data_IF_323547380503
#
_entry.id   IF_323547380503
#
_cell.length_a   1.000
_cell.length_b   1.000
_cell.length_c   1.000
_cell.angle_alpha   90.00
_cell.angle_beta   90.00
_cell.angle_gamma   90.00
#
_symmetry.space_group_name_H-M   'P 1'
#
loop_
_entity.id
_entity.type
_entity.pdbx_description
1 polymer ?
#
# COMPACT_ATOMS: atom_id res chain seq x y z
N UNK A 1 -6.00 -6.94 36.14
CA UNK A 1 -4.53 -6.73 36.30
C UNK A 1 -4.16 -5.99 36.01
N UNK A 2 -3.03 -5.28 36.36
CA UNK A 2 -2.60 -3.66 36.10
C UNK A 2 -1.73 -3.73 34.82
N UNK A 3 -2.31 -2.93 34.19
CA UNK A 3 -1.86 -2.60 33.51
C UNK A 3 -0.23 -1.39 33.96
N UNK A 4 1.07 -2.32 34.19
CA UNK A 4 1.92 -1.32 34.65
C UNK A 4 2.63 -0.93 33.27
N UNK A 5 2.26 0.40 32.60
CA UNK A 5 3.40 0.89 31.55
C UNK A 5 4.47 1.43 32.51
N UNK A 6 5.83 0.84 32.65
CA UNK A 6 6.85 0.75 33.24
C UNK A 6 8.29 1.54 31.92
N UNK A 7 7.95 3.19 31.93
CA UNK A 7 8.96 3.82 31.43
C UNK A 7 10.33 3.58 32.40
N UNK A 8 10.44 1.93 32.17
CA UNK A 8 11.68 1.94 32.98
C UNK A 8 13.24 2.24 32.40
N UNK A 9 14.35 2.87 32.63
CA UNK A 9 15.35 2.53 31.48
C UNK A 9 16.24 1.65 32.14
N UNK A 10 16.84 0.95 30.71
CA UNK A 10 18.27 0.03 30.98
C UNK A 10 18.45 -0.15 32.32
N UNK A 11 19.21 1.19 32.65
CA UNK A 11 20.14 1.12 33.70
C UNK A 11 19.47 1.39 35.22
N UNK A 12 18.07 1.37 35.33
CA UNK A 12 17.38 0.86 36.36
C UNK A 12 16.64 -0.50 36.44
N UNK A 13 16.68 -1.03 35.58
CA UNK A 13 16.23 -2.85 35.17
C UNK A 13 17.45 -3.54 36.14
N UNK A 14 18.46 -3.49 35.96
CA UNK A 14 19.31 -4.30 36.78
C UNK A 14 19.27 -4.62 38.75
N UNK A 15 18.50 -3.14 38.96
CA UNK A 15 18.62 -3.14 40.66
C UNK A 15 16.88 -3.58 41.06
N UNK A 16 16.34 -4.46 40.28
CA UNK A 16 14.97 -5.08 40.30
C UNK A 16 15.41 -6.50 40.43
N UNK A 17 14.06 -6.87 40.85
CA UNK A 17 13.82 -8.32 41.21
C UNK A 17 13.97 -9.13 39.81
N UNK A 18 14.74 -10.43 39.95
CA UNK A 18 14.72 -10.91 38.51
C UNK A 18 13.00 -11.65 37.99
N UNK A 19 12.40 -11.62 38.92
CA UNK A 19 10.68 -12.02 38.37
C UNK A 19 10.46 -10.23 37.34
N UNK A 20 10.57 -9.19 37.77
CA UNK A 20 10.37 -7.97 37.21
C UNK A 20 11.32 -7.90 36.01
N UNK A 21 12.62 -8.00 36.33
CA UNK A 21 13.44 -8.53 34.91
C UNK A 21 13.08 -9.08 33.94
N UNK A 22 12.67 -10.52 34.52
CA UNK A 22 12.14 -11.12 33.37
C UNK A 22 10.77 -10.97 32.25
N UNK A 23 10.18 -10.45 33.32
CA UNK A 23 8.44 -9.58 32.57
C UNK A 23 8.83 -8.52 31.76
N UNK A 24 9.71 -7.64 32.01
CA UNK A 24 10.38 -6.50 30.96
C UNK A 24 10.80 -6.91 29.99
N UNK A 25 11.74 -7.91 29.91
CA UNK A 25 12.73 -8.63 28.95
C UNK A 25 11.78 -9.42 27.44
N UNK A 26 10.32 -9.83 28.62
CA UNK A 26 9.88 -10.60 27.63
C UNK A 26 9.08 -9.94 26.85
N UNK A 27 8.44 -8.98 27.58
CA UNK A 27 7.34 -7.55 26.79
C UNK A 27 8.30 -7.24 25.88
N UNK A 28 9.66 -6.71 25.93
CA UNK A 28 10.47 -6.00 25.13
C UNK A 28 10.36 -6.87 23.92
N UNK A 29 10.87 -8.71 24.14
CA UNK A 29 11.01 -9.33 22.91
C UNK A 29 9.46 -9.50 22.13
N UNK A 30 8.27 -9.20 22.95
CA UNK A 30 7.03 -9.66 22.15
C UNK A 30 6.39 -8.27 21.39
N UNK A 31 7.54 -7.11 21.87
CA UNK A 31 7.00 -5.83 20.90
C UNK A 31 7.93 -6.10 19.74
N UNK A 32 9.26 -6.66 19.78
CA UNK A 32 9.84 -6.53 18.27
C UNK A 32 10.12 -7.84 17.70
N UNK A 33 9.98 -8.46 18.46
CA UNK A 33 9.49 -9.99 17.46
C UNK A 33 8.19 -10.87 17.38
N UNK A 34 8.17 -12.05 16.84
CA UNK A 34 6.87 -13.07 16.93
C UNK A 34 6.95 -14.03 15.92
N UNK A 35 5.83 -15.42 16.34
CA UNK A 35 5.73 -16.18 16.05
C UNK A 35 6.09 -16.15 13.87
N UNK A 36 6.82 -16.59 13.46
CA UNK A 36 6.94 -16.61 11.49
C UNK A 36 5.45 -17.01 11.20
N UNK A 37 4.61 -18.05 12.10
CA UNK A 37 3.21 -18.47 11.40
C UNK A 37 2.57 -18.02 11.55
N UNK A 38 2.47 -16.20 11.92
CA UNK A 38 1.98 -14.99 11.60
C UNK A 38 1.70 -14.51 10.40
N UNK A 39 2.54 -14.72 9.96
CA UNK A 39 3.24 -14.11 8.48
C UNK A 39 4.40 -14.01 7.75
N UNK A 40 5.09 -14.91 8.31
CA UNK A 40 5.80 -15.17 7.08
C UNK A 40 5.33 -16.28 6.22
N UNK A 41 5.85 -16.64 4.94
CA UNK A 41 5.53 -17.38 4.04
C UNK A 41 5.97 -18.54 4.10
N UNK A 42 5.24 -19.63 4.26
CA UNK A 42 5.54 -20.97 4.15
C UNK A 42 5.62 -22.00 3.30
N UNK A 43 7.21 -22.82 2.54
CA UNK A 43 6.91 -23.69 1.53
C UNK A 43 7.21 -25.05 1.87
N UNK A 44 5.86 -25.64 1.62
CA UNK A 44 5.49 -26.57 2.35
C UNK A 44 5.94 -27.86 1.55
N UNK A 45 6.84 -27.44 0.15
CA UNK A 45 7.62 -28.41 -0.51
C UNK A 45 9.04 -29.07 -0.04
N UNK A 46 9.46 -27.98 0.36
CA UNK A 46 10.94 -27.96 0.48
C UNK A 46 10.81 -27.58 2.05
N UNK A 47 9.82 -27.07 3.21
CA UNK A 47 9.82 -27.54 4.30
C UNK A 47 10.74 -26.31 5.32
N UNK A 48 10.37 -24.77 4.93
CA UNK A 48 10.69 -24.06 5.75
C UNK A 48 10.31 -22.60 5.48
N UNK A 49 10.06 -21.24 6.32
CA UNK A 49 9.81 -19.83 6.59
C UNK A 49 10.91 -19.55 4.85
N UNK A 50 9.98 -18.37 4.68
CA UNK A 50 10.85 -17.44 3.79
C UNK A 50 11.16 -16.14 4.36
N UNK A 51 12.13 -16.14 4.77
CA UNK A 51 12.33 -15.01 5.49
C UNK A 51 12.56 -13.64 5.08
N UNK A 52 11.64 -12.92 4.24
CA UNK A 52 11.14 -12.39 3.65
C UNK A 52 11.59 -10.69 4.17
N UNK A 53 11.06 -10.52 5.70
CA UNK A 53 11.27 -9.08 6.27
C UNK A 53 12.18 -9.39 7.17
N UNK A 54 13.60 -9.92 7.06
CA UNK A 54 14.29 -10.26 8.15
C UNK A 54 14.19 -11.75 8.76
N UNK A 55 15.11 -12.29 10.08
CA UNK A 55 15.37 -13.85 10.53
C UNK A 55 15.80 -14.78 9.54
N UNK A 56 16.01 -15.55 10.38
CA UNK A 56 15.67 -16.53 11.63
C UNK A 56 16.36 -15.75 12.69
N UNK A 57 15.69 -15.11 13.48
CA UNK A 57 16.48 -14.36 14.51
C UNK A 57 16.69 -15.55 15.89
N UNK A 58 17.87 -15.30 16.52
CA UNK A 58 17.94 -16.41 17.95
C UNK A 58 17.21 -15.46 18.93
N UNK A 59 16.63 -16.30 20.15
CA UNK A 59 16.19 -15.49 21.17
C UNK A 59 16.70 -14.77 21.74
N UNK A 60 18.38 -15.49 22.16
CA UNK A 60 18.82 -15.43 23.53
C UNK A 60 20.19 -14.13 22.98
N UNK A 61 20.05 -14.28 21.67
CA UNK A 61 21.47 -13.85 20.64
C UNK A 61 20.75 -11.90 20.79
N UNK A 62 19.10 -12.16 20.80
CA UNK A 62 18.33 -10.58 20.65
C UNK A 62 18.57 -9.93 21.86
N UNK A 63 17.94 -10.69 23.44
CA UNK A 63 17.96 -10.83 24.38
C UNK A 63 19.69 -10.42 24.93
N UNK A 64 20.69 -11.16 24.26
CA UNK A 64 21.72 -10.50 24.72
C UNK A 64 22.48 -9.18 24.24
N UNK A 65 21.89 -8.82 22.82
CA UNK A 65 22.85 -7.83 22.33
C UNK A 65 21.78 -6.16 23.46
N UNK A 66 20.60 -6.65 23.78
CA UNK A 66 19.45 -5.55 24.35
C UNK A 66 20.23 -5.85 25.77
N UNK A 67 20.30 -6.60 26.47
CA UNK A 67 20.36 -6.31 27.97
C UNK A 67 21.88 -6.51 28.46
N UNK A 68 22.63 -7.36 27.71
CA UNK A 68 23.90 -7.35 28.31
C UNK A 68 24.35 -5.92 29.31
N UNK A 69 24.78 -6.65 30.24
CA UNK A 69 25.48 -5.30 31.10
C UNK A 69 24.86 -4.72 31.98
N UNK A 70 23.38 -4.58 31.98
CA UNK A 70 22.18 -4.48 32.92
C UNK A 70 21.25 -5.63 33.54
N UNK A 71 21.29 -6.57 33.28
CA UNK A 71 20.91 -8.10 33.49
C UNK A 71 21.97 -9.16 33.30
N UNK A 72 22.07 -9.84 34.61
CA UNK A 72 22.95 -11.14 34.61
C UNK A 72 22.44 -12.11 33.62
N UNK A 73 23.66 -12.54 32.95
CA UNK A 73 23.31 -13.63 32.01
C UNK A 73 22.52 -14.86 32.19
N UNK A 74 22.48 -15.12 33.79
CA UNK A 74 21.30 -16.41 33.99
C UNK A 74 19.72 -16.03 34.04
N UNK A 75 19.50 -14.92 33.93
CA UNK A 75 18.56 -14.64 34.06
C UNK A 75 18.02 -14.19 32.46
N UNK A 76 18.65 -13.46 31.76
CA UNK A 76 18.81 -13.48 29.65
C UNK A 76 19.09 -14.94 29.80
N UNK A 77 19.50 -15.98 29.66
CA UNK A 77 19.52 -17.85 29.67
C UNK A 77 18.20 -17.93 30.00
N UNK A 78 17.29 -17.47 31.03
CA UNK A 78 15.93 -17.58 31.60
C UNK A 78 14.82 -17.57 30.98
N UNK A 79 15.41 -16.07 30.22
CA UNK A 79 14.07 -15.87 29.35
C UNK A 79 14.30 -16.23 28.13
N UNK A 80 14.99 -16.37 27.01
CA UNK A 80 15.71 -17.15 26.14
C UNK A 80 15.08 -18.67 26.05
N UNK A 81 15.30 -19.27 26.96
CA UNK A 81 14.91 -20.80 27.19
C UNK A 81 13.54 -21.06 27.32
N UNK A 82 12.86 -19.58 27.81
CA UNK A 82 11.31 -19.88 28.03
C UNK A 82 10.71 -19.48 26.46
N UNK A 83 11.31 -18.55 25.54
CA UNK A 83 10.90 -18.22 24.53
C UNK A 83 11.20 -19.25 23.36
N UNK A 84 12.02 -19.97 23.58
CA UNK A 84 12.50 -21.02 22.97
C UNK A 84 11.71 -22.64 22.57
N UNK A 85 10.99 -22.27 24.03
CA UNK A 85 10.09 -23.24 23.75
C UNK A 85 8.78 -23.15 23.26
N UNK A 86 8.62 -21.63 22.92
CA UNK A 86 7.03 -21.22 22.06
C UNK A 86 7.56 -21.22 20.42
N UNK A 87 8.59 -20.78 20.05
CA UNK A 87 9.45 -21.06 19.32
C UNK A 87 10.91 -20.81 19.39
N UNK A 88 11.34 -21.44 17.97
CA UNK A 88 12.65 -21.49 17.70
C UNK A 88 13.40 -20.62 16.93
N UNK A 89 12.94 -20.08 15.76
CA UNK A 89 13.20 -19.26 15.28
C UNK A 89 12.40 -17.68 15.21
N UNK A 90 12.79 -16.86 15.16
CA UNK A 90 11.82 -15.53 15.32
C UNK A 90 11.53 -14.85 14.61
N UNK A 91 10.66 -14.44 14.02
CA UNK A 91 10.36 -13.13 12.73
C UNK A 91 10.17 -11.55 13.59
N UNK A 92 10.76 -10.87 13.00
CA UNK A 92 10.20 -9.33 13.86
C UNK A 92 8.90 -9.08 13.43
N UNK A 93 8.32 -8.45 14.54
CA UNK A 93 6.69 -7.65 14.24
C UNK A 93 6.04 -6.82 13.10
N UNK A 94 5.39 -6.67 12.28
CA UNK A 94 5.22 -6.01 11.47
C UNK A 94 5.54 -4.28 11.90
N UNK A 95 6.57 -3.53 11.06
CA UNK A 95 7.50 -2.39 10.92
C UNK A 95 6.12 -1.93 9.69
N UNK A 96 5.63 -0.66 9.96
CA UNK A 96 5.81 0.40 8.55
C UNK A 96 6.89 0.41 8.22
N UNK A 97 7.29 -0.10 6.87
CA UNK A 97 8.31 -0.31 6.11
C UNK A 97 8.43 -1.92 5.31
N UNK A 98 8.05 -2.23 5.98
CA UNK A 98 7.77 -4.34 5.63
C UNK A 98 7.66 -4.28 4.26
N UNK A 99 6.21 -3.59 3.79
CA UNK A 99 5.42 -3.70 2.64
C UNK A 99 6.08 -1.89 1.86
N UNK A 100 6.97 -0.76 2.14
CA UNK A 100 7.34 -0.04 1.78
C UNK A 100 8.70 0.34 1.19
N UNK A 101 9.93 0.24 1.14
CA UNK A 101 10.96 0.16 0.59
C UNK A 101 10.99 -0.22 -0.71
N UNK A 102 9.79 -0.63 -1.27
CA UNK A 102 9.65 -1.23 -2.70
C UNK A 102 8.76 0.03 -3.72
N UNK A 103 8.58 1.15 -2.96
CA UNK A 103 7.46 1.99 -3.49
C UNK A 103 7.81 3.17 -3.84
N UNK A 104 9.16 4.07 -3.07
CA UNK A 104 9.54 5.00 -3.61
C UNK A 104 10.57 4.68 -5.08
N UNK A 105 11.38 3.25 -4.87
CA UNK A 105 11.84 3.26 -6.19
C UNK A 105 10.86 2.74 -7.07
N UNK A 106 9.89 2.66 -6.74
CA UNK A 106 8.65 2.19 -7.93
C UNK A 106 8.14 4.02 -8.36
N UNK A 107 8.18 4.67 -7.62
CA UNK A 107 7.48 6.09 -7.95
C UNK A 107 8.83 6.54 -8.72
N UNK A 108 9.84 6.27 -8.64
CA UNK A 108 11.41 7.15 -9.53
C UNK A 108 10.94 5.69 -10.48
N UNK A 109 10.64 5.08 -10.69
CA UNK A 109 10.38 4.34 -12.24
C UNK A 109 9.31 4.31 -12.62
N UNK A 110 8.17 5.43 -11.98
CA UNK A 110 7.49 5.98 -12.97
C UNK A 110 7.70 6.82 -14.29
N UNK A 111 7.62 6.50 -15.29
CA UNK A 111 8.32 6.75 -16.62
C UNK A 111 6.75 7.46 -16.88
N UNK A 112 6.67 8.67 -18.35
CA UNK A 112 5.73 9.25 -18.79
C UNK A 112 4.56 8.74 -18.78
N UNK A 113 3.69 9.14 -17.62
CA UNK A 113 2.44 8.47 -17.59
C UNK A 113 1.48 8.22 -18.83
N UNK A 114 0.99 9.67 -19.47
CA UNK A 114 -0.02 9.88 -20.39
C UNK A 114 0.69 8.93 -22.16
N UNK A 115 2.08 8.84 -21.98
CA UNK A 115 2.96 7.50 -22.61
C UNK A 115 2.45 6.50 -22.55
N UNK A 116 2.48 6.02 -21.38
CA UNK A 116 2.09 4.99 -21.11
C UNK A 116 0.40 4.39 -21.27
N UNK A 117 -0.41 5.35 -20.86
CA UNK A 117 -1.92 5.72 -20.87
C UNK A 117 -1.81 5.41 -22.38
N UNK A 118 -1.79 6.18 -23.15
CA UNK A 118 -1.88 6.24 -24.83
C UNK A 118 -1.34 4.81 -25.24
N UNK A 119 -0.08 4.69 -25.03
CA UNK A 119 0.33 3.32 -25.53
C UNK A 119 -1.13 2.08 -25.07
N UNK A 120 -1.39 1.78 -23.95
CA UNK A 120 -2.14 1.10 -23.46
C UNK A 120 -4.00 1.59 -24.83
N UNK A 121 -4.09 2.17 -24.67
CA UNK A 121 -5.11 3.04 -25.49
C UNK A 121 -4.88 2.33 -26.91
N UNK A 122 -3.68 2.60 -27.54
CA UNK A 122 -3.58 1.91 -28.84
C UNK A 122 -3.46 0.36 -28.86
N UNK A 123 -3.23 0.18 -27.38
CA UNK A 123 -3.42 -1.34 -27.91
C UNK A 123 -4.45 -2.01 -27.71
N UNK A 124 -5.28 -1.41 -27.08
CA UNK A 124 -7.25 -2.04 -26.63
C UNK A 124 -7.69 -1.37 -28.18
N UNK A 125 -6.95 -0.35 -29.09
CA UNK A 125 -7.77 0.05 -30.94
C UNK A 125 -7.33 -1.12 -31.55
N UNK A 126 -5.93 -1.49 -31.10
CA UNK A 126 -5.55 -2.97 -32.04
C UNK A 126 -6.02 -4.05 -31.75
N UNK A 127 -6.43 -4.62 -29.99
CA UNK A 127 -6.91 -5.60 -30.49
C UNK A 127 -8.78 -5.33 -30.15
N UNK A 128 -9.38 -4.63 -30.91
CA UNK A 128 -10.80 -4.44 -30.84
C UNK A 128 -10.48 -4.82 -32.33
N UNK A 129 -9.36 -4.42 -33.48
CA UNK A 129 -9.48 -4.99 -34.79
C UNK A 129 -9.38 -6.45 -34.89
N UNK A 130 -8.94 -6.86 -34.06
CA UNK A 130 -8.48 -9.05 -34.41
C UNK A 130 -9.86 -9.79 -34.32
N UNK A 131 -9.86 -10.50 -35.43
CA UNK A 131 -10.70 -11.57 -35.69
C UNK A 131 -11.27 -12.31 -34.84
N UNK A 132 -12.35 -12.34 -33.75
CA UNK A 132 -12.97 -13.22 -32.93
C UNK A 132 -13.91 -13.90 -33.27
N UNK A 133 -14.01 -15.37 -32.99
CA UNK A 133 -15.23 -16.17 -33.19
C UNK A 133 -16.10 -15.52 -32.37
N UNK A 134 -17.38 -15.64 -33.00
CA UNK A 134 -18.82 -15.02 -32.47
C UNK A 134 -18.72 -15.49 -31.25
N UNK A 135 -18.77 -16.71 -30.63
CA UNK A 135 -18.91 -16.99 -29.65
C UNK A 135 -18.31 -17.16 -28.13
N UNK A 136 -16.61 -16.20 -28.55
CA UNK A 136 -16.35 -15.83 -27.61
C UNK A 136 -16.20 -14.16 -27.45
N UNK A 137 -16.49 -13.69 -28.69
CA UNK A 137 -16.62 -12.12 -28.80
C UNK A 137 -17.54 -11.03 -27.44
N UNK A 138 -18.37 -11.84 -26.76
CA UNK A 138 -18.80 -10.87 -26.19
C UNK A 138 -17.75 -10.85 -24.75
N UNK A 139 -17.04 -11.91 -24.25
CA UNK A 139 -15.43 -12.08 -23.16
C UNK A 139 -14.51 -10.93 -23.52
N UNK A 140 -14.36 -11.24 -24.75
CA UNK A 140 -13.11 -10.21 -25.36
C UNK A 140 -13.26 -8.74 -25.06
N UNK A 141 -15.23 -8.62 -25.49
CA UNK A 141 -15.33 -6.94 -25.63
C UNK A 141 -15.54 -7.03 -23.86
N UNK A 142 -15.87 -7.69 -22.86
CA UNK A 142 -16.07 -7.53 -21.72
C UNK A 142 -14.14 -7.03 -21.16
N UNK A 143 -13.20 -8.04 -21.63
CA UNK A 143 -11.99 -7.71 -20.80
C UNK A 143 -11.04 -6.53 -21.88
N UNK A 144 -11.73 -6.40 -22.99
CA UNK A 144 -11.38 -4.66 -23.24
C UNK A 144 -11.67 -3.25 -23.03
N UNK A 145 -13.24 -3.86 -22.14
CA UNK A 145 -13.84 -2.38 -21.31
C UNK A 145 -13.23 -2.49 -20.14
N UNK A 146 -12.58 -3.61 -19.58
CA UNK A 146 -11.99 -3.63 -18.14
C UNK A 146 -10.46 -2.69 -17.92
N UNK A 147 -10.18 -3.34 -19.04
CA UNK A 147 -8.35 -2.99 -19.49
C UNK A 147 -8.45 -1.19 -20.11
N UNK A 148 -9.35 -0.95 -20.38
CA UNK A 148 -9.67 1.02 -20.86
C UNK A 148 -9.74 1.36 -19.38
N UNK A 149 -10.57 0.73 -18.41
CA UNK A 149 -10.70 1.34 -17.37
C UNK A 149 -9.69 1.44 -16.71
N UNK A 150 -9.08 -0.12 -16.32
CA UNK A 150 -7.24 -0.42 -15.83
C UNK A 150 -6.75 0.85 -16.13
N UNK A 151 -6.41 1.35 -17.31
CA UNK A 151 -5.17 2.09 -17.93
C UNK A 151 -5.77 3.69 -17.16
N UNK A 152 -7.07 3.96 -17.02
CA UNK A 152 -7.65 5.18 -16.19
C UNK A 152 -6.69 4.99 -15.20
N UNK A 153 -7.02 3.53 -14.38
CA UNK A 153 -6.87 3.87 -13.11
C UNK A 153 -5.54 3.88 -12.83
N UNK A 154 -4.76 3.10 -13.60
CA UNK A 154 -3.14 3.18 -13.32
C UNK A 154 -2.26 5.15 -13.87
N UNK A 155 -2.83 5.98 -14.64
CA UNK A 155 -2.58 6.74 -15.00
C UNK A 155 -3.12 7.83 -14.12
N UNK A 156 -4.40 7.89 -13.34
CA UNK A 156 -4.83 9.10 -12.59
C UNK A 156 -3.52 8.30 -11.31
N UNK A 157 -3.54 7.16 -10.72
CA UNK A 157 -2.42 6.71 -9.80
C UNK A 157 -1.04 7.49 -9.72
N UNK A 158 -0.40 7.07 -11.03
CA UNK A 158 0.51 7.17 -11.70
C UNK A 158 1.16 8.78 -11.57
N UNK A 159 0.17 9.37 -12.01
CA UNK A 159 0.14 10.94 -12.48
C UNK A 159 -0.08 12.10 -11.47
N UNK A 160 -0.78 10.86 -10.39
CA UNK A 160 -1.37 11.94 -8.66
C UNK A 160 0.06 11.21 -8.05
N UNK A 161 0.63 10.37 -8.03
CA UNK A 161 1.50 9.84 -7.23
C UNK A 161 3.09 10.77 -7.23
N UNK A 162 3.20 10.05 -8.86
CA UNK A 162 4.54 11.23 -9.35
C UNK A 162 4.80 12.37 -8.58
N UNK A 163 3.25 13.62 -9.08
CA UNK A 163 3.50 14.46 -8.72
C UNK A 163 3.21 15.09 -7.23
N UNK A 164 2.61 14.19 -6.26
CA UNK A 164 3.14 14.36 -4.80
C UNK A 164 4.20 14.13 -4.27
N UNK A 165 5.10 13.17 -5.09
CA UNK A 165 6.13 12.81 -4.21
C UNK A 165 7.16 13.84 -4.76
N UNK A 166 7.31 14.07 -6.10
CA UNK A 166 8.19 15.21 -6.85
C UNK A 166 8.08 16.60 -6.71
N UNK A 167 7.16 17.08 -6.16
CA UNK A 167 7.05 18.58 -5.34
C UNK A 167 6.39 18.92 -4.19
N UNK A 168 7.27 19.37 -3.84
CA UNK A 168 7.46 19.77 -1.96
C UNK A 168 6.38 20.41 -1.71
N UNK A 169 5.46 21.67 -2.60
CA UNK A 169 4.30 22.28 -2.36
C UNK A 169 3.15 21.09 -2.72
N UNK A 170 3.36 20.14 -3.46
CA UNK A 170 2.12 19.34 -3.77
C UNK A 170 2.11 18.00 -2.39
N UNK A 171 3.30 17.79 -1.85
CA UNK A 171 3.51 17.10 -0.66
C UNK A 171 2.54 17.64 0.15
N UNK A 172 2.89 18.92 0.42
CA UNK A 172 2.37 19.77 1.62
C UNK A 172 0.54 19.90 1.42
N UNK A 173 0.45 19.96 0.87
CA UNK A 173 -1.46 20.45 0.23
C UNK A 173 -1.87 18.66 0.33
N UNK A 174 -1.23 17.62 0.35
CA UNK A 174 -1.88 16.60 0.57
C UNK A 174 -2.08 16.00 1.71
N UNK A 175 -0.79 16.24 2.71
CA UNK A 175 -0.53 15.78 3.78
C UNK A 175 -2.11 16.91 4.75
N UNK A 176 -1.76 18.50 4.15
CA UNK A 176 -2.49 19.54 5.11
C UNK A 176 -4.18 18.60 4.72
N UNK A 177 -4.67 18.51 3.47
CA UNK A 177 -5.88 18.32 3.14
C UNK A 177 -6.38 16.75 3.40
N UNK A 178 -5.58 15.74 3.25
CA UNK A 178 -5.60 14.52 3.96
C UNK A 178 -6.63 14.32 5.00
N UNK A 179 -8.02 13.75 5.43
CA UNK A 179 -8.10 13.69 7.16
C UNK A 179 -7.22 12.52 7.82
N UNK A 180 -6.33 11.09 6.87
CA UNK A 180 -6.02 10.90 7.94
C UNK A 180 -4.55 11.44 8.90
N UNK A 181 -3.90 12.03 8.08
CA UNK A 181 -2.78 13.05 8.56
C UNK A 181 -2.89 13.98 9.30
N UNK A 182 -4.16 15.13 9.05
CA UNK A 182 -4.82 16.01 10.00
C UNK A 182 -5.26 15.36 11.34
N UNK A 183 -5.33 14.24 11.48
CA UNK A 183 -5.81 13.61 12.63
C UNK A 183 -4.57 13.27 13.85
N UNK A 184 -3.46 13.14 13.17
CA UNK A 184 -2.09 12.67 13.74
C UNK A 184 -1.94 13.92 14.82
N UNK A 185 -1.51 13.83 16.56
CA UNK A 185 -1.06 14.44 17.26
C UNK A 185 0.69 14.01 17.38
N UNK A 186 1.30 14.91 17.15
CA UNK A 186 2.82 14.91 17.29
C UNK A 186 3.62 15.68 18.16
N UNK A 187 4.14 15.14 19.24
CA UNK A 187 4.73 16.44 20.03
C UNK A 187 5.72 17.17 19.33
N UNK A 188 5.93 18.13 20.09
CA UNK A 188 7.11 19.11 19.47
C UNK A 188 8.91 18.51 18.93
N UNK A 189 9.05 17.64 20.20
CA UNK A 189 10.68 17.13 19.94
C UNK A 189 10.71 16.02 19.39
N UNK A 190 9.36 15.49 18.70
CA UNK A 190 9.39 14.41 17.22
C UNK A 190 9.11 14.83 16.34
N UNK A 191 8.99 16.35 16.33
CA UNK A 191 8.49 17.04 14.89
C UNK A 191 9.89 16.75 13.74
N UNK A 192 11.20 16.20 13.64
CA UNK A 192 12.32 16.51 12.92
C UNK A 192 12.01 14.53 12.53
N UNK A 193 11.59 13.83 13.75
CA UNK A 193 11.38 12.61 12.95
C UNK A 193 10.41 12.08 12.39
N UNK A 194 9.15 12.92 12.56
CA UNK A 194 8.07 12.94 11.40
C UNK A 194 8.28 13.46 10.30
N UNK A 195 8.93 14.54 10.36
CA UNK A 195 9.05 15.24 9.06
C UNK A 195 10.62 14.29 8.06
N UNK A 196 11.25 13.45 8.63
CA UNK A 196 12.01 12.85 8.13
C UNK A 196 11.27 11.24 7.30
N UNK A 197 10.18 10.93 7.87
CA UNK A 197 9.60 10.08 7.75
C UNK A 197 8.32 9.98 6.98
N UNK A 198 7.95 11.38 6.49
CA UNK A 198 6.59 11.95 6.13
C UNK A 198 6.48 11.47 4.49
N UNK A 199 6.96 11.44 3.71
CA UNK A 199 7.62 10.69 2.23
C UNK A 199 7.06 9.26 2.79
N UNK A 200 7.71 8.75 3.28
CA UNK A 200 7.38 6.91 3.40
C UNK A 200 5.74 6.83 3.61
N UNK A 201 5.32 7.67 4.68
CA UNK A 201 3.75 7.39 5.22
C UNK A 201 3.22 8.09 3.64
N UNK A 202 3.17 8.59 3.20
CA UNK A 202 2.66 9.27 2.55
C UNK A 202 2.44 8.46 0.61
N UNK A 203 3.81 8.20 0.73
CA UNK A 203 3.89 6.89 -0.09
C UNK A 203 2.97 5.79 0.05
N UNK A 204 3.21 5.01 1.13
CA UNK A 204 2.08 4.00 1.61
C UNK A 204 0.88 4.32 1.57
N UNK A 205 0.25 5.30 2.19
CA UNK A 205 -1.35 5.77 2.32
C UNK A 205 -1.75 5.94 0.75
N UNK A 206 -0.62 6.59 -0.64
CA UNK A 206 -1.07 6.59 -1.86
C UNK A 206 -1.38 5.23 -2.15
N UNK A 207 -0.66 4.19 -1.90
CA UNK A 207 -0.72 2.76 -2.28
C UNK A 207 -1.55 2.13 -2.15
N UNK A 208 -2.60 2.40 -1.33
CA UNK A 208 -3.22 2.00 -0.41
C UNK A 208 -5.12 2.74 -1.07
N UNK A 209 -4.99 3.44 -1.85
CA UNK A 209 -5.53 4.29 -2.47
C UNK A 209 -6.50 3.36 -3.54
N UNK A 210 -7.67 3.52 -2.65
CA UNK A 210 -8.64 2.57 -4.33
C UNK A 210 -9.35 3.78 -5.60
N UNK A 211 -8.29 3.62 -6.52
CA UNK A 211 -8.41 4.76 -7.43
C UNK A 211 -9.42 4.51 -8.51
N UNK A 212 -10.70 3.80 -8.39
CA UNK A 212 -11.48 3.47 -8.88
C UNK A 212 -12.72 4.54 -8.24
N UNK A 213 -12.79 4.82 -6.94
CA UNK A 213 -13.43 5.45 -6.43
C UNK A 213 -13.02 7.42 -6.29
N UNK A 214 -13.96 7.24 -8.16
CA UNK A 214 -13.56 8.96 -8.46
C UNK A 214 -14.34 10.02 -8.22
N UNK A 215 -15.28 9.31 -7.12
CA UNK A 215 -15.98 10.57 -6.21
C UNK A 215 -14.52 11.03 -5.12
N UNK A 216 -13.97 10.24 -4.61
CA UNK A 216 -12.71 10.78 -3.69
C UNK A 216 -11.73 11.61 -4.43
N UNK A 217 -11.30 10.75 -5.46
CA UNK A 217 -10.41 11.22 -6.38
C UNK A 217 -10.68 12.44 -7.42
N UNK A 218 -11.66 12.68 -7.45
CA UNK A 218 -12.24 13.97 -8.02
C UNK A 218 -11.88 15.32 -6.58
N UNK A 219 -11.77 15.07 -5.29
CA UNK A 219 -11.73 15.57 -4.69
C UNK A 219 -10.04 16.05 -4.05
N UNK A 220 -9.46 14.91 -4.70
CA UNK A 220 -8.10 14.87 -3.59
C UNK A 220 -7.25 15.36 -4.97
N UNK A 221 -7.69 14.92 -6.07
CA UNK A 221 -6.81 15.88 -7.30
C UNK A 221 -7.28 17.34 -7.34
N UNK A 222 -8.28 17.97 -6.50
CA UNK A 222 -8.48 19.07 -6.82
C UNK A 222 -8.15 20.05 -5.27
N UNK A 223 -7.95 19.09 -3.96
CA UNK A 223 -6.74 20.12 -3.20
C UNK A 223 -6.04 20.05 -2.78
N UNK A 224 -5.36 18.74 -3.93
CA UNK A 224 -3.97 18.62 -3.97
C UNK A 224 -3.18 19.33 -5.09
N UNK A 225 -3.79 18.81 -5.78
CA UNK A 225 -3.13 18.97 -7.70
C UNK A 225 -3.89 20.87 -8.30
N UNK A 226 -5.00 21.30 -7.53
CA UNK A 226 -5.92 22.32 -7.80
C UNK A 226 -6.33 21.61 -9.56
N UNK A 227 -6.48 20.48 -9.77
CA UNK A 227 -7.07 20.20 -11.35
C UNK A 227 -8.41 19.75 -10.86
N UNK A 228 -9.30 19.91 -11.67
CA UNK A 228 -10.70 19.64 -11.66
C UNK A 228 -11.34 18.47 -12.62
N UNK A 229 -11.54 17.44 -12.18
CA UNK A 229 -11.43 16.33 -13.06
C UNK A 229 -13.11 16.82 -13.65
N UNK A 230 -13.92 17.70 -13.57
CA UNK A 230 -15.16 18.00 -13.88
C UNK A 230 -16.15 17.08 -13.85
N UNK A 231 -17.32 17.02 -14.80
CA UNK A 231 -18.57 15.89 -14.62
C UNK A 231 -17.94 14.46 -14.94
N UNK A 232 -17.50 13.90 -13.58
CA UNK A 232 -17.27 12.25 -13.90
C UNK A 232 -18.48 11.16 -13.86
N UNK A 233 -19.73 11.75 -13.41
CA UNK A 233 -21.32 10.69 -14.07
C UNK A 233 -21.06 10.21 -15.09
N UNK A 234 -20.85 10.28 -15.97
CA UNK A 234 -20.50 9.30 -17.43
C UNK A 234 -19.29 8.26 -16.68
N UNK A 235 -18.10 8.76 -16.25
CA UNK A 235 -17.13 7.82 -16.48
C UNK A 235 -17.71 6.55 -14.71
N UNK A 236 -18.28 7.86 -13.62
CA UNK A 236 -18.78 6.47 -12.63
C UNK A 236 -19.75 5.28 -12.92
N UNK A 237 -20.57 5.82 -14.19
CA UNK A 237 -21.73 4.89 -14.68
C UNK A 237 -20.27 3.35 -15.72
N UNK A 238 -19.96 3.98 -15.84
CA UNK A 238 -18.89 2.68 -16.52
C UNK A 238 -18.11 2.14 -15.80
N UNK A 239 -17.37 2.95 -14.54
CA UNK A 239 -16.50 1.95 -13.35
C UNK A 239 -17.54 1.16 -12.84
N UNK A 240 -18.78 1.39 -12.64
CA UNK A 240 -19.65 0.67 -12.46
C UNK A 240 -20.46 -0.49 -12.78
N UNK A 241 -20.64 -0.72 -14.32
CA UNK A 241 -20.73 -1.62 -15.39
C UNK A 241 -18.92 -2.29 -15.22
N UNK A 242 -18.05 -2.09 -15.28
CA UNK A 242 -16.91 -2.48 -14.84
C UNK A 242 -16.93 -3.22 -13.16
N UNK A 243 -17.19 -3.37 -12.47
CA UNK A 243 -17.48 -3.85 -11.52
C UNK A 243 -17.96 -4.92 -11.63
N UNK A 244 -19.27 -5.19 -12.04
CA UNK A 244 -20.09 -5.93 -12.64
C UNK A 244 -19.04 -6.85 -13.62
N UNK A 245 -18.67 -6.31 -14.57
CA UNK A 245 -17.51 -7.31 -15.53
C UNK A 245 -16.55 -8.17 -14.61
N UNK A 246 -15.82 -7.39 -13.76
CA UNK A 246 -15.04 -8.13 -13.33
C UNK A 246 -15.24 -9.12 -11.93
N UNK A 247 -16.22 -8.62 -10.94
CA UNK A 247 -16.34 -9.22 -9.81
C UNK A 247 -17.41 -10.07 -9.94
N UNK A 248 -18.22 -9.87 -11.10
CA UNK A 248 -19.68 -10.85 -11.18
C UNK A 248 -19.41 -11.60 -12.48
N UNK A 249 -18.13 -11.99 -13.68
CA UNK A 249 -18.03 -12.30 -14.42
C UNK A 249 -19.19 -12.00 -15.63
N UNK A 250 -18.97 -10.56 -15.52
CA UNK A 250 -19.81 -10.13 -16.37
C UNK A 250 -22.04 -10.27 -16.05
N UNK A 251 -22.30 -10.36 -14.95
CA UNK A 251 -23.25 -10.33 -14.86
C UNK A 251 -23.74 -9.55 -13.86
N UNK A 252 -25.26 -8.85 -13.96
CA UNK A 252 -25.63 -8.13 -12.88
C UNK A 252 -25.55 -8.54 -11.46
N UNK A 253 -26.70 -7.43 -10.65
CA UNK A 253 -27.14 -7.84 -9.40
C UNK A 253 -28.23 -8.73 -9.46
N UNK A 254 -29.26 -8.98 -10.39
CA UNK A 254 -29.79 -9.83 -10.51
C UNK A 254 -29.57 -11.36 -11.45
N UNK A 255 -28.44 -11.22 -11.81
CA UNK A 255 -27.63 -12.39 -12.77
C UNK A 255 -27.88 -12.30 -13.80
N UNK A 256 -28.32 -11.15 -14.81
CA UNK A 256 -28.52 -11.28 -15.86
C UNK A 256 -26.89 -10.87 -16.72
N UNK A 257 -27.07 -11.32 -18.02
CA UNK A 257 -25.65 -11.06 -18.87
C UNK A 257 -25.67 -9.90 -19.35
N UNK A 258 -24.69 -8.96 -18.81
CA UNK A 258 -23.90 -7.31 -19.47
C UNK A 258 -23.72 -7.74 -20.81
N UNK A 259 -24.19 -7.62 -21.82
CA UNK A 259 -23.55 -7.32 -23.41
C UNK A 259 -22.57 -5.80 -23.16
N UNK A 260 -21.60 -6.39 -23.77
CA UNK A 260 -20.35 -5.46 -24.12
C UNK A 260 -20.55 -5.42 -25.46
N UNK A 261 -20.44 -3.88 -26.30
CA UNK A 261 -20.03 -4.08 -27.51
C UNK A 261 -18.98 -3.22 -28.07
N UNK A 262 -18.48 -3.56 -29.69
CA UNK A 262 -17.65 -2.60 -30.07
C UNK A 262 -17.53 -1.46 -29.96
N UNK A 263 -18.89 -0.68 -30.03
CA UNK A 263 -19.15 0.91 -29.72
C UNK A 263 -19.29 0.77 -28.45
N UNK A 264 -19.10 0.36 -26.86
CA UNK A 264 -19.52 0.23 -26.24
C UNK A 264 -17.72 1.19 -25.42
N UNK A 265 -16.79 0.12 -26.06
CA UNK A 265 -15.15 -0.05 -26.02
C UNK A 265 -15.29 1.50 -26.64
N UNK A 266 -15.40 1.55 -27.82
CA UNK A 266 -15.07 3.40 -28.54
C UNK A 266 -15.39 4.14 -27.58
N UNK A 267 -16.63 3.82 -26.89
CA UNK A 267 -17.55 5.35 -26.46
C UNK A 267 -16.70 5.51 -24.89
N UNK A 268 -16.12 4.00 -24.11
CA UNK A 268 -15.22 4.31 -23.18
C UNK A 268 -13.58 5.18 -23.50
N UNK A 269 -12.93 4.69 -24.35
CA UNK A 269 -11.78 5.54 -24.99
C UNK A 269 -12.06 6.73 -25.17
N UNK A 270 -12.89 6.84 -25.48
CA UNK A 270 -13.33 8.54 -26.37
C UNK A 270 -13.67 9.26 -24.61
N UNK A 271 -14.55 8.57 -23.08
CA UNK A 271 -14.77 9.21 -22.24
C UNK A 271 -13.29 9.23 -21.25
N UNK A 272 -12.47 8.45 -21.63
CA UNK A 272 -11.29 8.53 -21.10
C UNK A 272 -9.86 9.16 -21.34
N UNK A 273 -10.00 9.25 -22.49
CA UNK A 273 -8.94 10.09 -23.39
C UNK A 273 -9.36 11.82 -23.17
N UNK A 274 -10.65 11.92 -23.26
CA UNK A 274 -11.19 13.13 -23.10
C UNK A 274 -10.94 13.68 -21.27
N UNK A 275 -11.10 12.68 -20.39
CA UNK A 275 -10.74 13.02 -19.35
C UNK A 275 -9.12 13.02 -18.62
N UNK A 276 -8.56 12.34 -19.45
CA UNK A 276 -7.08 12.42 -19.46
C UNK A 276 -6.13 13.45 -19.82
N UNK A 277 -6.89 13.74 -21.45
CA UNK A 277 -6.59 15.05 -21.86
C UNK A 277 -7.08 16.28 -21.12
N UNK A 278 -7.70 16.48 -20.31
CA UNK A 278 -8.43 17.46 -19.36
C UNK A 278 -7.61 17.74 -18.23
N UNK A 279 -7.05 16.75 -17.79
CA UNK A 279 -5.84 16.94 -17.11
C UNK A 279 -4.46 16.84 -17.29
N UNK A 280 -3.77 16.68 -18.19
CA UNK A 280 -2.68 16.58 -18.74
C UNK A 280 -2.58 18.50 -19.10
N UNK A 281 -3.68 18.88 -19.36
CA UNK A 281 -4.07 20.41 -19.87
C UNK A 281 -3.93 21.21 -19.03
N UNK A 282 -4.16 20.92 -17.58
CA UNK A 282 -4.15 21.82 -16.30
C UNK A 282 -2.91 21.31 -15.51
N UNK A 283 -2.15 20.08 -15.58
CA UNK A 283 -1.60 20.04 -15.25
C UNK A 283 0.19 19.79 -15.94
N UNK A 284 0.52 20.76 -16.32
CA UNK A 284 1.83 21.37 -17.11
C UNK A 284 2.85 20.40 -16.25
N UNK A 285 3.91 19.76 -16.94
CA UNK A 285 5.37 19.43 -16.67
C UNK A 285 5.88 20.58 -15.95
N UNK A 286 6.64 20.86 -14.91
CA UNK A 286 7.40 21.35 -14.60
C UNK A 286 8.29 21.32 -15.26
N UNK A 287 9.32 21.63 -15.92
CA UNK A 287 10.47 21.32 -17.01
C UNK A 287 11.69 20.68 -16.12
#
# INVERSE_FOLDING_TARGET
>A
MCDITISLSLDQLGKYDQGVQTEVMRKWFFEHFEDPVHRTPYESREGGYQWIWGGPYDAREQLEEQFAGYVSEEVIDRVANELERECLEWAPVESPGDYEDYYLDDVAAIENCYEQFTSAISDVRRLLSVDIPKETAGKFYCLLFVNVITALETYLSDKFIKRVMNDREALRKFVESASHFGSEKIPLSQVLKAAETIEVKVGSHLADIVWHNLGRIKSMYKATLNADLGNIGPMMKAITKRHHLVHRNGQDKDGNAIDVTPEDIHSIICLVESLVGDIEKQLKEPF
#
